data_IF_005470860081
#
_entry.id   IF_005470860081
#
_cell.length_a   1.000
_cell.length_b   1.000
_cell.length_c   1.000
_cell.angle_alpha   90.00
_cell.angle_beta   90.00
_cell.angle_gamma   90.00
#
_symmetry.space_group_name_H-M   'P 1'
#
loop_
_entity.id
_entity.type
_entity.pdbx_description
1 polymer ?
#
# COMPACT_ATOMS: atom_id res chain seq x y z
N UNK A 1 -95.52 -31.49 65.29
CA UNK A 1 -96.02 -32.34 63.83
C UNK A 1 -95.64 -31.26 63.14
N UNK A 2 -95.10 -32.22 62.20
CA UNK A 2 -94.47 -31.30 60.68
C UNK A 2 -95.30 -30.74 59.69
N UNK A 3 -94.29 -29.80 59.15
CA UNK A 3 -94.82 -29.30 57.66
C UNK A 3 -95.51 -28.15 57.19
N UNK A 4 -95.18 -27.19 56.73
CA UNK A 4 -94.34 -26.88 55.09
C UNK A 4 -93.75 -25.71 55.23
N UNK A 5 -92.74 -26.17 54.17
CA UNK A 5 -91.92 -24.97 53.95
C UNK A 5 -92.61 -24.50 52.57
N UNK A 6 -92.08 -23.95 51.34
CA UNK A 6 -92.27 -23.25 50.07
C UNK A 6 -93.39 -22.36 50.03
N UNK A 7 -93.72 -20.61 49.50
CA UNK A 7 -92.62 -20.80 48.07
C UNK A 7 -93.14 -19.44 48.12
N UNK A 8 -91.97 -18.70 47.26
CA UNK A 8 -91.62 -16.99 47.42
C UNK A 8 -92.18 -16.11 45.76
N UNK A 9 -92.22 -15.07 45.83
CA UNK A 9 -92.56 -14.36 44.73
C UNK A 9 -92.23 -12.80 45.11
N UNK A 10 -91.74 -11.67 44.01
CA UNK A 10 -91.28 -12.05 42.60
C UNK A 10 -89.50 -11.14 42.53
N UNK A 11 -89.09 -12.51 42.44
CA UNK A 11 -87.34 -12.46 42.39
C UNK A 11 -87.02 -12.95 40.97
N UNK A 12 -88.24 -12.87 39.81
CA UNK A 12 -87.36 -13.14 38.41
C UNK A 12 -87.67 -12.04 37.37
N UNK A 13 -88.06 -10.72 37.88
CA UNK A 13 -88.40 -9.55 37.39
C UNK A 13 -86.98 -8.77 37.99
N UNK A 14 -87.15 -8.93 39.45
CA UNK A 14 -85.20 -7.96 39.46
C UNK A 14 -84.31 -8.56 39.06
N UNK A 15 -84.13 -10.15 38.73
CA UNK A 15 -83.05 -10.79 38.20
C UNK A 15 -82.81 -10.62 36.67
N UNK A 16 -83.81 -10.28 36.18
CA UNK A 16 -84.37 -9.70 34.51
C UNK A 16 -83.55 -8.56 34.42
N UNK A 17 -83.80 -7.74 34.93
CA UNK A 17 -83.66 -6.38 34.58
C UNK A 17 -82.05 -5.98 35.44
N UNK A 18 -81.40 -6.74 36.33
CA UNK A 18 -80.27 -6.91 36.84
C UNK A 18 -79.03 -7.43 35.84
N UNK A 19 -79.87 -8.79 35.02
CA UNK A 19 -79.08 -9.50 33.81
C UNK A 19 -78.57 -7.94 32.84
N UNK A 20 -79.95 -7.60 32.08
CA UNK A 20 -80.00 -6.66 30.84
C UNK A 20 -79.20 -5.58 31.71
N UNK A 21 -79.13 -4.51 32.68
CA UNK A 21 -78.21 -3.87 32.99
C UNK A 21 -76.43 -4.38 32.75
N UNK A 22 -76.28 -5.11 32.97
CA UNK A 22 -75.10 -5.85 33.37
C UNK A 22 -74.50 -6.48 32.52
N UNK A 23 -75.30 -6.29 31.15
CA UNK A 23 -75.12 -6.93 29.64
C UNK A 23 -74.91 -5.38 29.04
N UNK A 24 -75.79 -4.95 29.59
CA UNK A 24 -75.07 -3.35 28.76
C UNK A 24 -74.41 -2.73 29.31
N UNK A 25 -73.86 -2.59 30.74
CA UNK A 25 -72.35 -2.19 31.29
C UNK A 25 -71.30 -3.47 30.56
N UNK A 26 -71.38 -4.22 30.49
CA UNK A 26 -70.40 -5.50 29.70
C UNK A 26 -69.82 -4.70 28.50
N UNK A 27 -71.32 -4.53 27.79
CA UNK A 27 -70.72 -4.27 26.37
C UNK A 27 -70.45 -2.41 26.21
N UNK A 28 -70.68 -1.82 27.39
CA UNK A 28 -69.84 -0.13 27.26
C UNK A 28 -68.54 -0.55 27.37
N UNK A 29 -68.23 -1.51 28.94
CA UNK A 29 -67.20 -1.57 29.07
C UNK A 29 -66.32 -1.93 27.79
N UNK A 30 -66.95 -3.31 26.90
CA UNK A 30 -66.34 -3.80 25.99
C UNK A 30 -65.89 -2.71 24.49
N UNK A 31 -66.89 -2.24 24.64
CA UNK A 31 -67.05 -0.53 23.39
C UNK A 31 -66.20 0.22 23.67
N UNK A 32 -65.93 0.49 25.38
CA UNK A 32 -65.20 1.61 25.85
C UNK A 32 -63.34 0.62 25.43
N UNK A 33 -63.19 -0.40 26.02
CA UNK A 33 -61.81 -0.94 25.50
C UNK A 33 -61.42 -1.11 24.29
N UNK A 34 -62.39 -1.16 23.21
CA UNK A 34 -62.06 -1.57 21.81
C UNK A 34 -61.65 0.12 21.44
N UNK A 35 -62.53 1.08 21.95
CA UNK A 35 -61.74 2.56 21.25
C UNK A 35 -60.69 2.87 22.42
N UNK A 36 -60.41 2.76 22.97
CA UNK A 36 -58.94 2.78 24.14
C UNK A 36 -58.20 2.10 23.93
N UNK A 37 -57.80 0.77 23.24
CA UNK A 37 -57.76 0.10 22.16
C UNK A 37 -56.84 0.71 20.89
N UNK A 38 -58.29 0.80 20.22
CA UNK A 38 -57.65 1.86 18.90
C UNK A 38 -57.37 3.29 18.87
N UNK A 39 -57.64 3.91 19.95
CA UNK A 39 -56.44 5.04 20.22
C UNK A 39 -54.99 4.71 20.45
N UNK A 40 -55.00 3.94 21.11
CA UNK A 40 -53.52 3.61 22.12
C UNK A 40 -52.98 3.26 20.39
N UNK A 41 -53.18 2.20 19.60
CA UNK A 41 -52.51 1.74 18.21
C UNK A 41 -52.68 2.94 17.29
N UNK A 42 -53.42 4.06 17.35
CA UNK A 42 -53.22 4.80 16.72
C UNK A 42 -51.78 5.71 17.02
N UNK A 43 -51.67 6.31 18.14
CA UNK A 43 -50.94 7.28 19.11
C UNK A 43 -49.84 6.16 18.90
N UNK A 44 -49.78 5.13 18.93
CA UNK A 44 -48.93 4.07 19.08
C UNK A 44 -47.77 3.83 18.01
N UNK A 45 -48.55 3.79 16.75
CA UNK A 45 -47.96 4.11 15.51
C UNK A 45 -47.58 5.22 15.28
N UNK A 46 -47.45 6.50 15.80
CA UNK A 46 -47.04 7.39 15.84
C UNK A 46 -46.44 8.03 16.54
N UNK A 47 -46.38 7.14 17.31
CA UNK A 47 -45.32 7.49 19.00
C UNK A 47 -43.38 6.32 17.86
N UNK A 48 -44.09 5.59 17.51
CA UNK A 48 -42.74 4.38 16.79
C UNK A 48 -42.50 5.05 15.87
N UNK A 49 -43.42 5.58 14.76
CA UNK A 49 -42.78 6.19 13.52
C UNK A 49 -42.13 7.29 13.88
N UNK A 50 -42.09 8.31 15.00
CA UNK A 50 -41.68 9.67 15.15
C UNK A 50 -39.52 8.79 15.92
N UNK A 51 -40.00 7.54 16.97
CA UNK A 51 -38.93 7.21 17.19
C UNK A 51 -37.97 6.61 15.85
N UNK A 52 -38.64 5.75 15.03
CA UNK A 52 -38.10 5.32 13.80
C UNK A 52 -37.23 6.39 12.69
N UNK A 53 -37.88 7.85 12.49
CA UNK A 53 -37.50 8.65 12.09
C UNK A 53 -36.36 9.65 13.08
N UNK A 54 -36.41 9.42 14.30
CA UNK A 54 -35.64 10.32 15.25
C UNK A 54 -34.30 8.98 15.08
N UNK A 55 -34.49 7.82 15.12
CA UNK A 55 -33.04 6.86 15.06
C UNK A 55 -32.41 7.10 13.96
N UNK A 56 -33.08 7.04 12.70
CA UNK A 56 -32.79 6.92 11.55
C UNK A 56 -32.17 8.45 11.23
N UNK A 57 -32.38 9.65 11.40
CA UNK A 57 -31.61 10.79 11.83
C UNK A 57 -30.46 10.68 12.75
N UNK A 58 -31.03 10.09 13.91
CA UNK A 58 -29.55 9.75 14.62
C UNK A 58 -28.28 8.87 13.86
N UNK A 59 -28.97 7.72 13.36
CA UNK A 59 -27.88 6.86 12.58
C UNK A 59 -27.14 7.70 11.76
N UNK A 60 -27.79 8.47 10.73
CA UNK A 60 -26.82 9.84 9.81
C UNK A 60 -26.30 10.54 10.16
N UNK A 61 -26.51 11.37 11.58
CA UNK A 61 -25.79 11.78 12.49
C UNK A 61 -24.53 11.48 12.65
N UNK A 62 -24.45 9.85 13.58
CA UNK A 62 -23.42 9.58 13.94
C UNK A 62 -22.58 9.17 12.64
N UNK A 63 -23.28 8.11 11.70
CA UNK A 63 -22.35 7.95 10.69
C UNK A 63 -21.42 9.29 10.03
N UNK A 64 -21.91 10.07 9.80
CA UNK A 64 -22.07 11.57 9.32
C UNK A 64 -20.29 12.34 10.22
N UNK A 65 -20.76 11.91 11.36
CA UNK A 65 -19.73 12.28 12.53
C UNK A 65 -18.41 11.35 12.83
N UNK A 66 -18.98 10.30 12.25
CA UNK A 66 -17.74 8.91 12.30
C UNK A 66 -17.14 9.00 11.06
N UNK A 67 -17.42 9.20 10.11
CA UNK A 67 -16.49 9.42 8.60
C UNK A 67 -15.90 10.21 8.81
N UNK A 68 -16.48 11.78 9.18
CA UNK A 68 -15.56 13.01 9.70
C UNK A 68 -14.74 12.70 9.89
N UNK A 69 -14.35 12.33 11.35
CA UNK A 69 -13.77 11.40 12.35
C UNK A 69 -12.35 10.71 11.79
N UNK A 70 -13.13 9.15 11.00
CA UNK A 70 -11.92 8.27 10.52
C UNK A 70 -11.48 9.27 9.41
N UNK A 71 -11.63 10.13 8.50
CA UNK A 71 -11.02 10.96 7.52
C UNK A 71 -10.06 11.72 7.87
N UNK A 72 -10.23 12.69 9.00
CA UNK A 72 -9.52 13.08 9.80
C UNK A 72 -8.20 12.73 10.47
N UNK A 73 -8.74 11.26 10.93
CA UNK A 73 -7.75 10.47 11.80
C UNK A 73 -6.61 10.05 10.42
N UNK A 74 -7.40 9.23 9.58
CA UNK A 74 -6.57 8.86 8.08
C UNK A 74 -5.64 9.67 7.49
N UNK A 75 -6.42 11.13 7.54
CA UNK A 75 -5.61 12.58 7.00
C UNK A 75 -4.49 12.98 7.81
N UNK A 76 -4.54 12.70 9.44
CA UNK A 76 -3.76 12.91 10.58
C UNK A 76 -2.75 11.78 9.98
N UNK A 77 -2.89 10.43 9.70
CA UNK A 77 -2.24 9.49 10.16
C UNK A 77 -1.36 9.45 8.70
N UNK A 78 -1.64 9.52 7.51
CA UNK A 78 -0.91 10.11 6.24
C UNK A 78 -0.33 10.88 6.58
N UNK A 79 -0.08 11.84 7.06
CA UNK A 79 1.01 12.81 7.56
C UNK A 79 2.05 12.39 8.24
N UNK A 80 1.63 11.90 9.18
CA UNK A 80 2.45 11.37 10.35
C UNK A 80 2.98 10.55 9.63
N UNK A 81 2.83 9.31 8.90
CA UNK A 81 3.36 8.39 7.81
C UNK A 81 4.64 9.25 6.97
N UNK A 82 4.27 10.10 5.98
CA UNK A 82 4.89 10.83 5.28
C UNK A 82 5.92 11.52 5.98
N UNK A 83 5.48 12.35 7.36
CA UNK A 83 6.45 12.78 8.28
C UNK A 83 8.03 11.77 8.63
N UNK A 84 7.52 10.44 9.24
CA UNK A 84 8.01 9.29 9.19
C UNK A 84 8.95 9.01 8.15
N UNK A 85 8.50 8.90 7.13
CA UNK A 85 8.98 8.29 6.33
C UNK A 85 10.18 9.34 5.54
N UNK A 86 9.98 10.55 5.69
CA UNK A 86 10.58 11.38 4.75
C UNK A 86 12.07 11.43 5.96
N UNK A 87 11.59 11.54 7.26
CA UNK A 87 12.87 11.27 8.38
C UNK A 87 13.61 10.55 8.31
N UNK A 88 12.62 9.23 8.45
CA UNK A 88 13.19 7.96 8.09
C UNK A 88 14.08 7.49 6.62
N UNK A 89 13.91 7.97 5.64
CA UNK A 89 14.84 7.83 4.51
C UNK A 89 16.13 8.53 4.83
N UNK A 90 16.17 9.78 5.57
CA UNK A 90 17.55 10.24 5.43
C UNK A 90 18.49 9.45 6.81
N UNK A 91 17.46 8.63 7.30
CA UNK A 91 18.26 7.35 8.34
C UNK A 91 18.88 6.24 7.70
N UNK A 92 17.56 5.90 6.46
CA UNK A 92 17.77 5.14 5.85
C UNK A 92 19.18 5.03 4.94
N UNK A 93 19.53 6.36 4.64
CA UNK A 93 20.73 6.53 3.95
C UNK A 93 22.08 6.29 4.98
N UNK A 94 21.92 6.58 5.82
CA UNK A 94 23.18 6.21 7.43
C UNK A 94 23.43 4.80 7.41
N UNK A 95 21.84 3.58 7.28
CA UNK A 95 21.70 2.51 7.46
C UNK A 95 22.61 1.89 6.13
N UNK A 96 22.45 2.46 5.32
CA UNK A 96 22.78 1.76 3.77
C UNK A 96 24.95 1.83 4.24
N UNK A 97 24.91 3.28 4.37
CA UNK A 97 26.62 3.22 4.44
C UNK A 97 26.84 2.14 5.63
N UNK A 98 26.36 1.87 6.66
CA UNK A 98 26.74 0.86 7.98
C UNK A 98 26.52 -0.27 7.22
N UNK A 99 25.78 -0.68 6.25
CA UNK A 99 25.68 -1.67 5.67
C UNK A 99 26.96 -2.07 4.87
N UNK A 100 26.66 -1.13 3.82
CA UNK A 100 27.94 -1.01 2.94
C UNK A 100 29.44 -1.35 3.47
N UNK A 101 29.51 -0.49 4.49
CA UNK A 101 30.93 -0.75 5.61
C UNK A 101 31.08 -2.01 5.80
N UNK A 102 29.91 -2.63 6.61
CA UNK A 102 29.99 -3.84 7.69
C UNK A 102 30.13 -5.23 5.99
N UNK A 103 29.12 -5.01 4.85
CA UNK A 103 29.50 -5.31 3.96
C UNK A 103 30.91 -5.80 3.35
N UNK A 104 31.49 -4.60 2.89
CA UNK A 104 32.76 -4.10 2.83
C UNK A 104 33.68 -4.88 3.94
N UNK A 105 33.54 -4.61 4.90
CA UNK A 105 34.54 -5.30 5.98
C UNK A 105 34.01 -6.82 5.77
N UNK A 106 33.19 -7.31 5.78
CA UNK A 106 32.98 -9.05 5.26
C UNK A 106 33.72 -9.33 4.30
N UNK A 107 33.71 -9.00 3.26
CA UNK A 107 34.60 -8.85 1.89
C UNK A 107 36.08 -8.39 1.93
N UNK A 108 36.39 -8.46 2.68
CA UNK A 108 37.63 -7.63 3.25
C UNK A 108 38.30 -8.91 3.67
N UNK A 109 37.59 -9.30 4.10
CA UNK A 109 37.92 -11.23 5.54
C UNK A 109 37.94 -11.91 4.81
N UNK A 110 36.99 -12.42 3.60
CA UNK A 110 37.00 -13.41 3.13
C UNK A 110 38.09 -13.31 1.44
N UNK A 111 39.03 -12.20 1.94
CA UNK A 111 40.18 -12.04 1.07
C UNK A 111 39.49 -11.34 -1.12
N UNK A 112 38.31 -10.95 -0.50
CA UNK A 112 37.13 -10.18 -2.02
C UNK A 112 38.10 -8.87 -2.03
N UNK A 113 38.60 -8.55 -3.09
CA UNK A 113 39.55 -7.11 -3.19
C UNK A 113 38.33 -6.50 -3.44
N UNK A 114 38.58 -4.80 -3.06
CA UNK A 114 37.62 -3.91 -2.89
C UNK A 114 37.70 -3.20 -4.78
N UNK A 115 36.57 -2.29 -5.24
CA UNK A 115 36.26 -1.78 -6.28
C UNK A 115 37.57 -0.43 -6.15
N UNK A 116 37.85 -0.19 -5.24
CA UNK A 116 39.12 1.35 -5.08
C UNK A 116 40.16 0.36 -5.22
N UNK A 117 40.60 -1.05 -4.47
CA UNK A 117 42.24 -1.40 -4.78
C UNK A 117 42.55 -2.15 -6.58
N UNK A 118 41.16 -2.73 -7.00
CA UNK A 118 41.46 -2.60 -8.77
C UNK A 118 41.15 -1.10 -9.14
N UNK A 119 40.90 -0.33 -9.43
CA UNK A 119 41.10 1.11 -9.39
C UNK A 119 42.33 1.65 -9.57
N UNK A 120 42.67 1.80 -8.39
CA UNK A 120 44.39 1.87 -8.00
C UNK A 120 45.43 0.92 -8.62
N UNK A 121 45.14 -0.34 -8.82
CA UNK A 121 45.92 -1.40 -9.36
C UNK A 121 45.98 -0.98 -11.22
N UNK A 122 44.54 -0.58 -11.85
CA UNK A 122 44.65 -0.16 -13.32
C UNK A 122 45.56 1.21 -13.00
N UNK A 123 45.71 2.15 -12.30
CA UNK A 123 45.98 2.83 -12.60
C UNK A 123 47.61 3.12 -12.83
N UNK A 124 48.27 2.25 -11.62
CA UNK A 124 49.74 1.66 -11.41
C UNK A 124 49.59 0.74 -12.61
N UNK A 125 48.94 0.38 -13.29
CA UNK A 125 49.39 -0.80 -14.35
C UNK A 125 49.63 0.34 -15.74
N UNK A 126 48.66 1.14 -15.54
CA UNK A 126 48.85 2.36 -16.82
C UNK A 126 50.02 3.20 -16.63
N UNK A 127 50.47 3.55 -15.72
CA UNK A 127 52.12 4.38 -15.11
C UNK A 127 52.57 3.41 -15.52
N UNK A 128 52.98 2.26 -14.92
CA UNK A 128 53.59 1.30 -15.03
C UNK A 128 54.13 0.82 -17.46
N UNK A 129 52.72 1.01 -17.72
CA UNK A 129 52.76 0.74 -19.37
C UNK A 129 53.09 2.01 -19.87
N UNK A 130 53.32 3.33 -19.53
CA UNK A 130 53.63 4.36 -20.06
C UNK A 130 55.05 4.31 -20.06
N UNK A 131 56.01 3.87 -18.82
CA UNK A 131 57.14 3.89 -18.55
C UNK A 131 57.63 2.91 -19.02
N UNK A 132 57.14 2.11 -19.73
CA UNK A 132 57.80 0.51 -19.87
C UNK A 132 57.65 1.67 -21.82
N UNK A 133 56.84 1.81 -21.73
CA UNK A 133 56.60 2.53 -23.30
C UNK A 133 57.84 3.20 -23.54
N UNK A 134 58.18 3.92 -22.97
CA UNK A 134 59.19 4.94 -22.87
C UNK A 134 60.91 4.58 -22.45
N UNK A 135 60.92 3.82 -21.88
CA UNK A 135 61.88 2.62 -21.84
C UNK A 135 62.38 2.10 -23.32
N UNK A 136 61.43 1.21 -23.95
CA UNK A 136 61.26 0.49 -24.85
C UNK A 136 61.54 1.42 -26.38
N UNK A 137 61.21 2.85 -26.34
CA UNK A 137 61.39 4.24 -27.12
C UNK A 137 62.82 4.48 -27.36
N UNK A 138 63.35 3.81 -25.87
CA UNK A 138 64.87 4.55 -25.53
C UNK A 138 65.65 3.34 -26.02
N UNK A 139 65.42 1.92 -25.61
CA UNK A 139 66.43 1.06 -25.98
C UNK A 139 65.91 0.63 -27.15
N UNK A 140 65.71 0.60 -28.38
CA UNK A 140 65.85 0.51 -29.68
C UNK A 140 66.71 1.41 -30.37
N UNK A 141 68.03 0.85 -29.96
CA UNK A 141 68.86 1.39 -31.15
C UNK A 141 68.19 2.29 -32.59
N UNK A 142 68.46 3.35 -32.76
CA UNK A 142 68.36 3.99 -34.09
C UNK A 142 69.02 3.13 -34.83
N UNK A 143 68.80 2.07 -35.41
CA UNK A 143 69.67 1.91 -36.81
C UNK A 143 69.87 3.20 -37.38
N UNK A 144 70.48 4.21 -37.22
CA UNK A 144 71.00 5.31 -38.16
C UNK A 144 71.11 4.72 -39.60
N UNK A 145 69.97 4.92 -40.38
CA UNK A 145 69.59 4.78 -42.15
C UNK A 145 70.88 5.57 -42.68
N UNK A 146 71.88 5.07 -42.96
CA UNK A 146 73.05 5.70 -43.26
C UNK A 146 72.26 6.23 -44.72
N UNK A 147 72.93 7.57 -44.31
CA UNK A 147 73.27 8.42 -45.62
C UNK A 147 74.14 7.88 -46.58
N UNK A 148 73.23 7.38 -47.68
CA UNK A 148 74.74 7.20 -49.06
C UNK A 148 73.77 8.24 -50.15
N UNK A 149 75.10 8.94 -51.26
CA UNK A 149 75.06 9.69 -51.66
C UNK A 149 73.85 9.50 -53.23
N UNK A 150 73.58 10.86 -53.65
CA UNK A 150 72.73 11.06 -54.67
C UNK A 150 73.55 10.34 -55.83
N UNK A 151 73.10 9.47 -56.99
CA UNK A 151 73.84 9.21 -58.27
C UNK A 151 73.60 10.02 -59.06
N UNK A 152 74.94 10.40 -59.79
CA UNK A 152 74.71 11.01 -61.16
C UNK A 152 74.74 9.65 -62.03
N UNK A 153 73.92 9.89 -63.46
CA UNK A 153 73.94 8.49 -64.17
C UNK A 153 75.08 8.06 -64.87
N UNK A 154 75.52 7.08 -65.45
CA UNK A 154 76.57 6.90 -66.47
C UNK A 154 75.72 6.23 -67.27
N UNK A 155 76.02 6.04 -68.63
CA UNK A 155 75.06 5.23 -70.04
C UNK A 155 75.81 3.96 -70.64
N UNK A 156 75.31 3.15 -70.96
CA UNK A 156 75.27 1.82 -71.83
C UNK A 156 76.57 0.87 -71.22
N UNK A 157 76.45 -0.53 -71.74
CA UNK A 157 76.12 -1.60 -72.16
C UNK A 157 76.65 -2.86 -72.25
N UNK A 158 76.16 -3.54 -72.67
CA UNK A 158 75.13 -4.63 -73.18
C UNK A 158 74.75 -6.00 -72.26
N UNK A 159 73.69 -6.07 -72.37
CA UNK A 159 73.03 -7.25 -73.45
C UNK A 159 73.58 -8.37 -73.47
N UNK A 160 73.09 -9.76 -72.79
CA UNK A 160 72.18 -10.38 -73.53
C UNK A 160 71.37 -11.85 -72.58
N UNK A 161 70.64 -12.27 -72.42
CA UNK A 161 69.29 -13.05 -72.48
C UNK A 161 70.12 -14.34 -71.84
N UNK A 162 69.33 -15.07 -70.87
CA UNK A 162 68.56 -16.16 -71.15
C UNK A 162 67.88 -16.47 -69.82
N UNK A 163 66.79 -16.47 -69.91
CA UNK A 163 65.25 -16.86 -69.66
C UNK A 163 65.16 -18.52 -69.12
N UNK A 164 64.48 -18.66 -68.12
CA UNK A 164 63.65 -19.81 -67.86
C UNK A 164 62.41 -19.67 -66.57
N UNK A 165 61.36 -19.18 -66.38
CA UNK A 165 60.15 -20.35 -65.74
C UNK A 165 60.13 -20.47 -64.60
N UNK A 166 58.71 -19.49 -64.24
CA UNK A 166 57.25 -20.04 -64.10
C UNK A 166 57.25 -21.65 -63.43
N UNK A 167 56.95 -21.76 -62.01
CA UNK A 167 55.87 -22.01 -61.44
C UNK A 167 55.06 -22.48 -61.88
N UNK A 168 54.48 -23.97 -61.64
CA UNK A 168 53.21 -23.91 -60.84
C UNK A 168 53.29 -25.47 -59.71
#
# INVERSE_FOLDING_TARGET
MVKKLQQPGPAKAHGAQLADAVRDSAQQIWQAGLGAFAKAQAEGSKAFNALVKEGTALQRKTQAVAEEKISEASSRMGSMATDISVKASGQWDKLESIFEDRVSKALQKLDVPSAKDLNALTTRIEALAKAVDALSTKTRPAAKAGKKPAAKPMPKAPIRRRAKAATV
#
